data_IF_604703989986
#
_entry.id   IF_604703989986
#
_cell.length_a   1.000
_cell.length_b   1.000
_cell.length_c   1.000
_cell.angle_alpha   90.00
_cell.angle_beta   90.00
_cell.angle_gamma   90.00
#
_symmetry.space_group_name_H-M   'P 1'
#
loop_
_entity.id
_entity.type
_entity.pdbx_description
1 polymer ?
#
# COMPACT_ATOMS: atom_id res chain seq x y z
N UNK A 1 -5.91 17.15 -2.66
CA UNK A 1 -5.27 16.08 -3.15
C UNK A 1 -3.85 16.72 -3.34
N UNK A 2 -3.14 15.53 -2.86
CA UNK A 2 -1.74 15.96 -3.13
C UNK A 2 -0.85 14.75 -3.97
N UNK A 3 0.13 15.36 -4.52
CA UNK A 3 0.83 14.10 -4.99
C UNK A 3 2.79 14.28 -4.41
N UNK A 4 3.31 13.13 -3.77
CA UNK A 4 4.21 12.81 -3.16
C UNK A 4 5.17 12.06 -4.09
N UNK A 5 6.38 12.25 -3.97
CA UNK A 5 7.54 11.34 -4.10
C UNK A 5 8.78 11.28 -3.32
N UNK A 6 8.81 9.75 -3.24
CA UNK A 6 9.54 9.29 -1.83
C UNK A 6 10.50 8.54 -2.23
N UNK A 7 11.69 8.90 -2.12
CA UNK A 7 12.86 7.76 -2.54
C UNK A 7 13.58 7.36 -1.21
N UNK A 8 13.63 5.92 -1.42
CA UNK A 8 14.30 5.21 -0.30
C UNK A 8 15.85 5.14 -0.73
N UNK A 9 16.92 5.56 0.13
CA UNK A 9 18.07 5.30 -0.20
C UNK A 9 18.84 3.87 0.17
N UNK A 10 18.06 2.86 0.91
CA UNK A 10 18.35 1.32 1.13
C UNK A 10 17.90 0.74 0.33
N UNK A 11 16.72 0.80 -0.03
CA UNK A 11 15.73 0.23 -0.93
C UNK A 11 16.80 -0.32 -2.23
N UNK A 12 16.57 -1.90 -2.88
CA UNK A 12 16.96 -2.12 -3.83
C UNK A 12 16.17 -2.65 -4.79
N UNK A 13 16.58 -2.70 -5.99
CA UNK A 13 16.35 -3.18 -7.39
C UNK A 13 16.03 -4.70 -7.83
N UNK A 14 17.03 -5.57 -6.86
CA UNK A 14 17.14 -6.82 -6.95
C UNK A 14 16.33 -7.38 -5.38
N UNK A 15 14.78 -8.00 -5.45
CA UNK A 15 13.87 -8.53 -4.35
C UNK A 15 14.49 -9.31 -3.84
N UNK A 16 14.63 -10.25 -4.57
CA UNK A 16 15.48 -11.33 -4.15
C UNK A 16 16.32 -11.39 -3.24
N UNK A 17 17.74 -10.88 -3.83
CA UNK A 17 18.59 -10.44 -2.94
C UNK A 17 18.56 -9.81 -1.75
N UNK A 18 17.48 -8.99 -1.55
CA UNK A 18 16.69 -8.18 -0.30
C UNK A 18 16.74 -9.53 1.31
N UNK A 19 16.35 -10.92 0.47
CA UNK A 19 16.16 -11.59 1.53
C UNK A 19 17.80 -12.47 2.20
N UNK A 20 18.79 -12.26 1.55
CA UNK A 20 19.96 -12.80 1.30
C UNK A 20 21.12 -11.78 1.88
N UNK A 21 20.63 -10.71 1.55
CA UNK A 21 21.44 -9.69 2.15
C UNK A 21 21.00 -9.43 3.80
N UNK A 22 22.21 -9.87 4.75
CA UNK A 22 21.45 -9.96 6.18
C UNK A 22 21.18 -8.36 7.19
N UNK A 23 21.94 -7.15 6.29
CA UNK A 23 21.63 -5.77 6.56
C UNK A 23 19.79 -5.44 6.71
N UNK A 24 19.24 -6.01 5.61
CA UNK A 24 17.92 -5.65 4.85
C UNK A 24 17.02 -6.53 5.47
N UNK A 25 17.89 -7.25 5.57
CA UNK A 25 16.79 -8.86 6.45
C UNK A 25 16.21 -8.59 7.41
N UNK A 26 17.52 -7.94 8.27
CA UNK A 26 17.06 -7.72 10.09
C UNK A 26 16.46 -6.63 9.98
N UNK A 27 16.47 -5.45 8.80
CA UNK A 27 15.87 -4.15 9.75
C UNK A 27 14.20 -4.00 9.03
N UNK A 28 13.95 -5.23 8.16
CA UNK A 28 12.61 -5.58 7.60
C UNK A 28 12.03 -6.37 8.92
N UNK A 29 12.90 -7.44 9.06
CA UNK A 29 12.31 -8.46 10.63
C UNK A 29 11.94 -7.14 11.69
N UNK A 30 12.58 -5.82 11.71
CA UNK A 30 12.70 -5.15 12.95
C UNK A 30 11.51 -4.06 12.69
N UNK A 31 10.79 -4.02 11.42
CA UNK A 31 9.87 -3.16 10.63
C UNK A 31 10.40 -1.66 10.17
N UNK A 32 11.33 -1.91 10.50
CA UNK A 32 11.93 -0.34 9.92
C UNK A 32 12.00 0.36 8.70
N UNK A 33 11.64 -1.02 8.15
CA UNK A 33 11.88 -0.94 6.13
C UNK A 33 10.37 -1.64 5.50
N UNK A 34 9.68 -0.68 5.33
CA UNK A 34 7.93 -0.76 4.81
C UNK A 34 8.37 -0.78 3.06
N UNK A 35 9.13 -0.79 2.58
CA UNK A 35 9.27 -0.73 0.97
C UNK A 35 10.34 -0.70 1.04
N UNK A 36 10.65 -1.90 -0.48
CA UNK A 36 11.74 -2.83 -0.63
C UNK A 36 12.46 -1.98 -1.97
N UNK A 37 11.85 -1.03 -2.66
CA UNK A 37 12.12 -0.54 -4.17
C UNK A 37 12.62 1.04 -3.74
N UNK A 38 13.32 1.43 -4.63
CA UNK A 38 13.94 2.86 -4.33
C UNK A 38 13.12 4.00 -4.47
N UNK A 39 12.12 4.10 -5.53
CA UNK A 39 11.67 5.00 -6.13
C UNK A 39 9.66 4.93 -5.67
N UNK A 40 9.07 5.49 -5.51
CA UNK A 40 7.86 5.60 -5.01
C UNK A 40 7.18 6.57 -5.37
N UNK A 41 5.79 7.01 -5.99
CA UNK A 41 5.06 8.05 -6.83
C UNK A 41 3.65 7.96 -5.53
N UNK A 42 3.63 8.57 -4.80
CA UNK A 42 2.09 8.56 -4.40
C UNK A 42 0.72 9.34 -4.63
N UNK A 43 -0.33 9.66 -4.72
CA UNK A 43 -1.19 10.83 -5.01
C UNK A 43 -1.91 10.21 -4.01
N UNK A 44 -2.83 11.13 -3.74
CA UNK A 44 -3.74 11.32 -2.79
C UNK A 44 -4.76 12.13 -3.42
N UNK A 45 -6.15 11.75 -3.86
CA UNK A 45 -7.72 12.55 -4.21
C UNK A 45 -8.64 12.41 -3.38
N UNK A 46 -9.16 13.71 -2.43
CA UNK A 46 -10.04 13.64 -2.10
C UNK A 46 -11.37 13.83 -2.74
N UNK A 47 -12.40 13.52 -3.11
CA UNK A 47 -14.01 13.72 -3.71
C UNK A 47 -14.65 14.07 -2.50
N UNK A 48 -15.26 15.25 -2.34
CA UNK A 48 -16.31 15.42 -1.69
C UNK A 48 -17.63 14.85 -2.62
N UNK A 49 -18.00 14.30 -2.57
CA UNK A 49 -19.79 14.15 -3.35
C UNK A 49 -20.71 14.81 -2.62
N UNK A 50 -20.60 14.88 -1.66
CA UNK A 50 -21.97 15.07 -1.02
C UNK A 50 -21.40 15.59 0.91
N UNK A 51 -21.93 16.67 1.51
CA UNK A 51 -21.11 17.26 2.56
C UNK A 51 -21.08 15.76 3.57
N UNK A 52 -22.26 14.51 3.81
CA UNK A 52 -22.00 13.60 4.61
C UNK A 52 -21.05 12.73 3.94
N UNK A 53 -20.92 12.70 2.51
CA UNK A 53 -20.19 10.88 1.99
C UNK A 53 -18.90 11.99 1.00
N UNK A 54 -17.64 11.29 2.01
CA UNK A 54 -16.47 11.55 0.93
C UNK A 54 -15.67 10.76 0.66
N UNK A 55 -15.36 10.67 -0.48
CA UNK A 55 -14.31 9.62 -0.98
C UNK A 55 -12.88 10.08 -1.58
N UNK A 56 -12.16 9.15 -0.67
CA UNK A 56 -10.36 9.33 -0.98
C UNK A 56 -10.10 8.28 -2.11
N UNK A 57 -9.03 8.44 -2.76
CA UNK A 57 -8.57 7.48 -3.32
C UNK A 57 -6.97 7.78 -3.35
N UNK A 58 -6.35 6.87 -3.01
CA UNK A 58 -4.50 6.71 -2.62
C UNK A 58 -4.07 5.80 -3.65
N UNK A 59 -3.16 6.18 -4.86
CA UNK A 59 -2.41 5.29 -5.05
C UNK A 59 -0.62 5.43 -4.91
N UNK A 60 -0.39 4.26 -4.80
CA UNK A 60 1.23 4.13 -4.54
C UNK A 60 1.75 3.49 -5.67
N UNK A 61 2.98 3.85 -6.56
CA UNK A 61 3.50 3.17 -7.47
C UNK A 61 4.83 3.28 -7.09
N UNK A 62 5.58 1.77 -7.34
CA UNK A 62 6.58 1.60 -7.70
C UNK A 62 7.13 2.05 -9.01
N UNK A 63 8.07 3.46 -8.85
CA UNK A 63 8.60 3.43 -10.48
C UNK A 63 9.67 2.93 -10.90
N UNK A 64 10.06 1.91 -10.07
CA UNK A 64 11.57 1.23 -10.72
C UNK A 64 10.56 -0.20 -11.29
N UNK A 65 9.80 -0.43 -10.44
CA UNK A 65 9.24 -1.78 -10.91
C UNK A 65 7.87 -1.22 -11.31
N UNK A 66 7.42 -1.33 -12.43
CA UNK A 66 5.96 -0.53 -12.77
C UNK A 66 4.48 -1.21 -11.94
N UNK A 67 4.60 -1.84 -10.40
CA UNK A 67 3.76 -2.45 -9.53
C UNK A 67 3.64 -1.18 -8.29
N UNK A 68 2.31 -1.33 -8.24
CA UNK A 68 1.94 -0.37 -7.24
C UNK A 68 0.41 -1.03 -6.06
N UNK A 69 -0.04 -0.02 -5.27
CA UNK A 69 -1.31 -0.22 -4.53
C UNK A 69 -2.33 0.48 -4.85
N UNK A 70 -3.89 0.34 -5.15
CA UNK A 70 -4.69 1.26 -5.03
C UNK A 70 -5.85 1.08 -4.26
N UNK A 71 -6.01 2.26 -3.05
CA UNK A 71 -6.40 1.89 -1.99
C UNK A 71 -7.75 3.02 -1.60
N UNK A 72 -8.72 2.96 -2.56
CA UNK A 72 -10.19 3.42 -2.64
C UNK A 72 -10.29 3.54 -0.96
N UNK A 73 -11.57 4.47 -0.71
CA UNK A 73 -11.97 4.29 0.92
C UNK A 73 -12.94 5.22 0.93
N UNK A 74 -14.37 5.42 1.45
CA UNK A 74 -15.30 6.03 1.32
C UNK A 74 -15.63 6.49 2.96
N UNK A 75 -15.90 7.77 3.14
CA UNK A 75 -16.83 7.67 4.57
C UNK A 75 -17.85 8.45 4.80
N UNK A 76 -19.08 7.73 5.25
CA UNK A 76 -20.35 8.05 5.08
C UNK A 76 -20.61 8.39 6.42
N UNK A 77 -20.82 10.17 6.93
CA UNK A 77 -21.67 10.02 8.39
C UNK A 77 -22.94 10.31 7.77
N UNK A 78 -23.76 8.77 8.78
CA UNK A 78 -25.27 8.70 8.38
C UNK A 78 -25.98 9.25 9.81
N UNK A 79 -25.60 9.72 10.97
CA UNK A 79 -25.71 10.57 11.28
C UNK A 79 -25.11 11.56 11.96
N UNK A 80 -25.09 12.54 12.96
CA UNK A 80 -24.19 13.45 14.18
C UNK A 80 -23.35 12.43 14.98
N UNK A 81 -23.64 11.48 15.40
CA UNK A 81 -22.87 10.45 16.07
C UNK A 81 -22.33 9.03 15.29
N UNK A 82 -22.73 8.94 14.25
CA UNK A 82 -22.34 7.38 13.70
C UNK A 82 -21.90 7.75 12.39
N UNK A 83 -20.82 6.83 12.19
CA UNK A 83 -19.93 7.69 10.98
C UNK A 83 -19.60 5.37 10.46
N UNK A 84 -19.69 5.62 8.85
CA UNK A 84 -19.20 4.17 8.21
C UNK A 84 -17.94 4.74 7.89
N UNK A 85 -16.91 3.88 7.75
CA UNK A 85 -16.07 3.66 6.57
C UNK A 85 -15.81 2.70 6.00
N UNK A 86 -16.09 2.76 4.63
CA UNK A 86 -15.85 1.62 3.57
C UNK A 86 -14.13 1.93 3.24
N UNK A 87 -13.28 1.07 3.01
CA UNK A 87 -11.64 0.38 2.03
C UNK A 87 -11.79 -0.84 1.46
N UNK A 88 -10.62 -0.38 1.05
CA UNK A 88 -9.99 -1.62 0.41
C UNK A 88 -8.39 -1.23 -0.23
N UNK A 89 -7.60 -2.08 0.29
CA UNK A 89 -6.20 -2.50 -0.39
C UNK A 89 -6.42 -3.06 -2.02
N UNK A 90 -5.77 -2.86 -2.95
CA UNK A 90 -5.73 -3.64 -4.30
C UNK A 90 -4.19 -3.43 -4.66
N UNK A 91 -3.74 -4.88 -4.68
CA UNK A 91 -2.48 -4.90 -5.45
C UNK A 91 -2.02 -5.19 -6.78
N UNK A 92 -1.65 -4.12 -7.69
CA UNK A 92 -1.35 -4.40 -9.08
C UNK A 92 0.63 -4.81 -8.95
N UNK A 93 0.59 -5.49 -9.97
CA UNK A 93 2.08 -6.17 -10.74
C UNK A 93 2.32 -7.11 -11.42
N UNK A 94 3.02 -7.16 -12.15
CA UNK A 94 4.19 -8.40 -12.79
C UNK A 94 4.58 -9.00 -11.76
N UNK A 95 4.59 -10.38 -12.07
CA UNK A 95 5.38 -11.75 -11.30
C UNK A 95 6.60 -11.04 -11.12
N UNK A 96 7.65 -11.10 -10.24
CA UNK A 96 8.72 -10.37 -9.89
C UNK A 96 8.46 -8.96 -9.34
N UNK A 97 7.69 -8.47 -9.58
CA UNK A 97 7.92 -7.23 -8.81
C UNK A 97 7.74 -7.50 -7.46
N UNK A 98 7.49 -6.32 -7.01
CA UNK A 98 7.49 -6.17 -4.62
C UNK A 98 5.79 -6.06 -5.21
N UNK A 99 4.86 -5.55 -5.16
CA UNK A 99 3.60 -5.72 -5.34
C UNK A 99 3.29 -6.78 -6.57
N UNK A 100 3.75 -7.51 -7.04
CA UNK A 100 2.97 -8.21 -8.00
C UNK A 100 3.84 -9.52 -7.49
N UNK A 101 4.63 -9.90 -6.74
CA UNK A 101 4.86 -10.77 -5.29
C UNK A 101 6.09 -11.35 -6.32
N UNK A 102 6.91 -11.64 -5.97
CA UNK A 102 8.27 -12.48 -6.41
C UNK A 102 8.64 -13.95 -5.41
N UNK A 103 9.40 -14.73 -6.21
CA UNK A 103 9.43 -15.42 -5.98
C UNK A 103 10.71 -15.55 -4.30
N UNK A 104 10.22 -16.35 -3.35
CA UNK A 104 10.83 -16.31 -1.59
C UNK A 104 12.00 -17.24 -2.36
N UNK A 105 12.67 -17.34 -2.07
CA UNK A 105 13.95 -18.26 -2.21
C UNK A 105 14.09 -19.64 -1.33
N UNK A 106 14.09 -20.65 -2.51
CA UNK A 106 13.95 -22.34 -1.19
C UNK A 106 12.83 -22.44 -0.98
N UNK A 107 11.78 -21.27 -1.47
CA UNK A 107 10.46 -21.95 -1.62
C UNK A 107 9.29 -21.74 -2.46
N UNK A 108 8.30 -22.71 -2.75
CA UNK A 108 7.20 -22.24 -4.03
C UNK A 108 6.65 -21.02 -3.46
N UNK A 109 6.02 -20.53 -2.90
CA UNK A 109 5.64 -19.61 -2.71
C UNK A 109 5.92 -18.03 -2.61
N UNK A 110 4.85 -17.56 -3.77
CA UNK A 110 4.91 -15.55 -3.74
C UNK A 110 5.26 -14.96 -2.59
N UNK A 111 5.91 -13.62 -2.60
CA UNK A 111 5.64 -12.51 -1.68
C UNK A 111 4.07 -11.99 -1.96
N UNK A 112 3.41 -12.22 -2.48
CA UNK A 112 2.02 -11.11 -3.25
C UNK A 112 1.17 -10.72 -2.26
N UNK A 113 0.84 -9.37 -1.74
CA UNK A 113 0.46 -8.77 -0.59
C UNK A 113 -0.84 -9.41 -1.57
N UNK A 114 -1.90 -9.95 -0.58
CA UNK A 114 -3.38 -10.12 -0.65
C UNK A 114 -4.60 -9.35 -0.81
N UNK A 115 -5.10 -8.75 -1.77
CA UNK A 115 -5.86 -7.84 -1.62
C UNK A 115 -7.16 -8.09 -0.59
N UNK A 116 -7.66 -6.76 -0.09
CA UNK A 116 -8.12 -6.76 1.08
C UNK A 116 -9.44 -5.79 0.80
N UNK A 117 -10.45 -5.92 1.82
CA UNK A 117 -11.36 -4.83 1.83
C UNK A 117 -11.72 -4.53 3.16
N UNK A 118 -12.42 -3.62 3.51
CA UNK A 118 -13.02 -2.99 5.39
C UNK A 118 -14.05 -2.58 5.24
N UNK A 119 -14.67 -2.49 6.67
CA UNK A 119 -15.79 -1.86 6.33
C UNK A 119 -15.74 -1.71 8.28
N UNK A 120 -15.84 -0.26 8.82
CA UNK A 120 -15.85 0.26 10.13
C UNK A 120 -17.20 0.93 10.14
N UNK A 121 -17.50 0.41 11.12
CA UNK A 121 -18.88 1.52 12.27
C UNK A 121 -18.26 1.94 13.16
N UNK A 122 -18.21 3.43 13.51
CA UNK A 122 -17.70 4.63 14.67
C UNK A 122 -19.11 5.25 15.34
N UNK A 123 -18.91 4.64 16.40
CA UNK A 123 -20.16 5.86 16.80
C UNK A 123 -19.72 6.31 17.89
N UNK A 124 -20.02 7.68 17.89
CA UNK A 124 -19.24 8.74 18.95
C UNK A 124 -19.97 9.20 19.94
N UNK A 125 -20.17 9.73 21.33
CA UNK A 125 -20.79 9.59 22.93
C UNK A 125 -19.99 10.56 23.36
#
# INVERSE_FOLDING_TARGET
GFLEFYFNGLGDDDYADAYTDTTISERLNRGELFTLGRTYMSGHIRLELHPLFNVYLTVINNLTDPSGTIQPRATWDISEDTQITLGGNIYYGRRGTEYGGFKIPNTNYLTKPSDSAFLWLTYFF
#
